data_IF_169186897492
#
_entry.id   IF_169186897492
#
_cell.length_a   1.000
_cell.length_b   1.000
_cell.length_c   1.000
_cell.angle_alpha   90.00
_cell.angle_beta   90.00
_cell.angle_gamma   90.00
#
_symmetry.space_group_name_H-M   'P 1'
#
loop_
_entity.id
_entity.type
_entity.pdbx_description
1 polymer ?
#
# COMPACT_ATOMS: atom_id res chain seq x y z
N UNK A 1 52.43 15.34 -50.35
CA UNK A 1 51.30 16.43 -49.37
C UNK A 1 50.72 15.55 -48.54
N UNK A 2 51.46 15.68 -47.08
CA UNK A 2 50.62 15.38 -45.86
C UNK A 2 50.16 14.07 -46.02
N UNK A 3 51.00 13.35 -44.88
CA UNK A 3 49.99 11.96 -44.80
C UNK A 3 49.17 12.88 -43.38
N UNK A 4 47.97 12.32 -43.12
CA UNK A 4 47.50 12.04 -41.48
C UNK A 4 47.24 10.67 -41.02
N UNK A 5 47.75 10.10 -39.88
CA UNK A 5 47.91 8.97 -39.24
C UNK A 5 46.54 8.99 -38.41
N UNK A 6 45.85 8.36 -38.59
CA UNK A 6 44.78 7.93 -37.21
C UNK A 6 45.15 6.88 -36.65
N UNK A 7 45.89 6.99 -35.90
CA UNK A 7 45.49 5.43 -34.73
C UNK A 7 44.52 5.80 -33.57
N UNK A 8 43.77 4.28 -33.16
CA UNK A 8 42.90 4.48 -32.90
C UNK A 8 42.25 3.49 -32.42
N UNK A 9 42.83 2.46 -31.36
CA UNK A 9 42.20 1.04 -30.91
C UNK A 9 40.86 1.54 -30.12
N UNK A 10 39.73 1.62 -30.77
CA UNK A 10 38.68 1.44 -30.24
C UNK A 10 38.22 0.18 -29.63
N UNK A 11 37.91 -0.10 -28.18
CA UNK A 11 37.82 -1.16 -27.45
C UNK A 11 36.10 -0.63 -27.39
N UNK A 12 35.09 -1.50 -28.15
CA UNK A 12 33.85 -1.60 -27.29
C UNK A 12 33.89 -1.90 -26.12
N UNK A 13 33.55 -0.76 -25.05
CA UNK A 13 33.59 -0.36 -23.59
C UNK A 13 32.22 -0.34 -24.11
N UNK A 14 31.28 -1.24 -23.66
CA UNK A 14 29.82 -0.43 -23.41
C UNK A 14 29.84 0.23 -22.07
N UNK A 15 29.41 1.62 -22.10
CA UNK A 15 29.94 2.35 -21.22
C UNK A 15 27.95 1.83 -20.67
N UNK A 16 27.88 1.09 -19.33
CA UNK A 16 26.91 1.14 -18.35
C UNK A 16 28.03 2.52 -17.42
N UNK A 17 27.79 3.37 -17.97
CA UNK A 17 27.65 5.08 -16.65
C UNK A 17 26.58 5.37 -16.43
N UNK A 18 25.82 4.99 -16.24
CA UNK A 18 24.07 5.16 -15.34
C UNK A 18 24.82 5.65 -14.27
N UNK A 19 25.16 7.41 -14.45
CA UNK A 19 25.04 8.28 -13.43
C UNK A 19 23.92 7.89 -12.84
N UNK A 20 23.92 7.49 -11.45
CA UNK A 20 23.15 7.30 -9.85
C UNK A 20 22.78 8.97 -9.72
N UNK A 21 22.17 9.63 -10.69
CA UNK A 21 21.83 11.11 -10.51
C UNK A 21 20.79 10.95 -9.34
N UNK A 22 21.19 11.00 -7.80
CA UNK A 22 20.14 11.60 -6.66
C UNK A 22 18.67 11.65 -7.42
N UNK A 23 18.04 11.18 -7.46
CA UNK A 23 16.56 11.52 -7.61
C UNK A 23 15.85 12.46 -6.67
N UNK A 24 16.20 14.06 -6.88
CA UNK A 24 15.80 14.94 -6.10
C UNK A 24 14.44 15.16 -5.94
N UNK A 25 13.64 14.33 -5.16
CA UNK A 25 12.11 14.20 -4.74
C UNK A 25 11.43 15.49 -4.57
N UNK A 26 12.03 16.15 -4.58
CA UNK A 26 11.59 17.96 -4.70
C UNK A 26 10.55 18.52 -5.65
N UNK A 27 10.22 17.91 -6.72
CA UNK A 27 9.56 18.31 -8.17
C UNK A 27 8.67 17.23 -8.27
N UNK A 28 7.97 17.25 -7.42
CA UNK A 28 6.53 16.27 -7.99
C UNK A 28 5.17 17.14 -6.70
N UNK A 29 5.33 18.17 -6.99
CA UNK A 29 4.58 18.84 -6.59
C UNK A 29 3.17 20.02 -7.12
N UNK A 30 3.42 19.97 -8.72
CA UNK A 30 2.97 20.65 -9.46
C UNK A 30 1.91 19.88 -10.79
N UNK A 31 2.14 18.39 -10.83
CA UNK A 31 1.36 17.72 -12.05
C UNK A 31 0.96 16.45 -11.97
N UNK A 32 0.46 16.30 -10.08
CA UNK A 32 -0.26 14.77 -9.21
C UNK A 32 -1.83 15.15 -9.51
N UNK A 33 -2.67 15.90 -10.23
CA UNK A 33 -3.87 15.22 -10.54
C UNK A 33 -4.52 14.59 -11.51
N UNK A 34 -3.80 13.59 -11.75
CA UNK A 34 -4.08 12.27 -12.39
C UNK A 34 -4.16 10.97 -11.94
N UNK A 35 -2.70 10.93 -11.36
CA UNK A 35 -2.61 9.35 -11.10
C UNK A 35 -3.16 8.46 -9.36
N UNK A 36 -3.68 10.11 -8.77
CA UNK A 36 -4.04 9.34 -7.35
C UNK A 36 -5.61 9.58 -7.54
N UNK A 37 -6.33 9.22 -8.85
CA UNK A 37 -7.94 9.53 -8.93
C UNK A 37 -8.64 8.82 -8.41
N UNK A 38 -8.22 7.32 -8.23
CA UNK A 38 -9.11 5.97 -7.79
C UNK A 38 -8.81 6.42 -6.14
N UNK A 39 -8.00 6.48 -5.69
CA UNK A 39 -7.56 6.49 -4.31
C UNK A 39 -8.47 7.61 -3.64
N UNK A 40 -8.36 8.93 -4.46
CA UNK A 40 -8.94 10.08 -4.20
C UNK A 40 -10.78 10.04 -4.29
N UNK A 41 -11.16 9.00 -5.51
CA UNK A 41 -12.45 8.16 -5.31
C UNK A 41 -12.98 7.54 -3.85
N UNK A 42 -11.82 7.15 -3.33
CA UNK A 42 -12.13 6.19 -2.40
C UNK A 42 -12.35 6.61 -1.02
N UNK A 43 -11.46 8.02 -1.09
CA UNK A 43 -11.42 9.14 -0.15
C UNK A 43 -13.10 9.71 0.10
N UNK A 44 -13.80 10.28 -1.16
CA UNK A 44 -14.73 11.11 -1.47
C UNK A 44 -15.82 9.94 -1.26
N UNK A 45 -15.66 8.92 -1.79
CA UNK A 45 -17.02 7.42 -1.47
C UNK A 45 -17.07 7.71 0.22
N UNK A 46 -16.26 6.89 1.18
CA UNK A 46 -15.71 7.09 2.51
C UNK A 46 -16.32 8.47 3.60
N UNK A 47 -15.93 9.41 2.81
CA UNK A 47 -16.38 10.73 2.90
C UNK A 47 -18.38 10.79 3.38
N UNK A 48 -18.54 10.72 1.94
CA UNK A 48 -19.92 11.16 2.00
C UNK A 48 -20.53 9.69 2.27
N UNK A 49 -20.26 8.65 1.97
CA UNK A 49 -20.94 7.25 2.90
C UNK A 49 -20.79 7.73 4.60
N UNK A 50 -19.96 8.18 5.16
CA UNK A 50 -19.82 8.22 6.76
C UNK A 50 -21.07 9.24 7.20
N UNK A 51 -21.58 10.42 6.51
CA UNK A 51 -21.85 11.41 6.01
C UNK A 51 -23.40 11.25 6.40
N UNK A 52 -23.81 10.32 5.59
CA UNK A 52 -25.02 9.66 5.73
C UNK A 52 -25.38 8.87 6.50
N UNK A 53 -24.22 8.03 7.18
CA UNK A 53 -24.15 6.55 7.62
C UNK A 53 -24.88 7.42 9.33
N UNK A 54 -26.19 6.80 9.24
CA UNK A 54 -26.85 6.53 10.72
C UNK A 54 -26.52 4.95 11.28
N UNK A 55 -26.12 4.94 12.53
CA UNK A 55 -24.88 3.96 13.15
C UNK A 55 -26.69 2.75 13.57
N UNK A 56 -26.19 2.26 12.42
CA UNK A 56 -27.07 0.79 11.95
C UNK A 56 -26.04 -0.34 12.05
N UNK A 57 -25.82 -0.96 13.30
CA UNK A 57 -25.05 -2.17 13.27
C UNK A 57 -24.72 -2.67 11.89
N UNK A 58 -23.48 -2.14 11.80
CA UNK A 58 -22.19 -2.87 11.13
C UNK A 58 -21.83 -4.11 12.28
N UNK A 59 -22.90 -5.31 11.75
CA UNK A 59 -22.50 -6.60 12.19
C UNK A 59 -21.03 -7.10 12.28
N UNK A 60 -20.25 -7.37 13.21
CA UNK A 60 -19.29 -7.55 12.91
C UNK A 60 -19.17 -9.34 13.06
N UNK A 61 -18.78 -9.93 11.92
CA UNK A 61 -18.40 -11.27 12.25
C UNK A 61 -18.05 -11.81 12.81
N UNK A 62 -17.92 -12.68 13.87
CA UNK A 62 -16.83 -13.19 14.77
C UNK A 62 -15.42 -14.14 13.69
N UNK A 63 -16.05 -14.22 12.75
CA UNK A 63 -15.33 -15.42 12.13
C UNK A 63 -14.01 -14.57 11.35
N UNK A 64 -14.69 -13.14 11.28
CA UNK A 64 -13.95 -12.60 10.66
C UNK A 64 -13.10 -11.48 11.45
N UNK A 65 -12.96 -11.57 12.86
CA UNK A 65 -12.32 -10.99 13.44
C UNK A 65 -11.29 -12.22 14.33
N UNK A 66 -11.92 -13.10 14.39
CA UNK A 66 -11.08 -14.51 14.81
C UNK A 66 -9.68 -14.70 13.82
N UNK A 67 -10.21 -14.75 12.63
CA UNK A 67 -9.13 -14.47 11.01
C UNK A 67 -8.13 -13.32 11.31
N UNK A 68 -8.79 -12.40 11.61
CA UNK A 68 -7.56 -10.92 11.82
C UNK A 68 -6.99 -11.08 13.35
N UNK A 69 -6.98 -11.58 14.13
CA UNK A 69 -6.98 -11.82 15.33
C UNK A 69 -5.29 -12.93 14.99
N UNK A 70 -6.05 -13.49 14.28
CA UNK A 70 -4.61 -14.53 13.73
C UNK A 70 -3.72 -14.13 12.89
N UNK A 71 -3.74 -13.26 11.92
CA UNK A 71 -3.23 -12.54 10.83
C UNK A 71 -2.31 -11.74 12.05
N UNK A 72 -2.47 -10.86 12.72
CA UNK A 72 -2.09 -9.61 13.77
C UNK A 72 -1.25 -10.64 14.85
N UNK A 73 -0.97 -12.02 15.10
CA UNK A 73 -0.62 -12.84 15.90
C UNK A 73 0.55 -13.38 15.19
N UNK A 74 0.58 -13.54 14.15
CA UNK A 74 1.16 -13.77 13.30
C UNK A 74 2.41 -12.69 12.58
N UNK A 75 1.74 -11.97 12.15
CA UNK A 75 2.43 -10.37 11.83
C UNK A 75 3.75 -9.53 12.89
N UNK A 76 2.73 -9.66 14.14
CA UNK A 76 3.55 -8.85 15.17
C UNK A 76 3.99 -9.78 16.29
N UNK A 77 5.00 -9.35 16.78
CA UNK A 77 5.32 -10.32 17.83
C UNK A 77 5.49 -9.32 19.37
N UNK A 78 5.59 -8.28 19.56
CA UNK A 78 5.48 -7.91 20.69
C UNK A 78 4.27 -7.58 21.10
N UNK A 79 3.62 -7.76 22.64
CA UNK A 79 2.49 -7.29 23.11
C UNK A 79 1.88 -5.62 22.78
N UNK A 80 2.88 -4.55 22.44
CA UNK A 80 3.01 -3.42 22.43
C UNK A 80 2.34 -3.30 20.87
N UNK A 81 3.42 -3.78 20.28
CA UNK A 81 2.79 -3.96 18.43
C UNK A 81 1.28 -4.54 18.35
N UNK A 82 0.90 -5.84 18.44
CA UNK A 82 0.17 -6.33 18.88
C UNK A 82 -1.25 -5.17 19.20
N UNK A 83 -1.16 -5.05 20.73
CA UNK A 83 -2.27 -4.24 21.25
C UNK A 83 -2.39 -2.48 20.40
N UNK A 84 -1.64 -2.09 19.60
CA UNK A 84 -1.39 -0.76 18.63
C UNK A 84 -2.41 -1.55 17.63
N UNK A 85 -1.45 -2.74 16.50
CA UNK A 85 -2.57 -2.71 15.68
C UNK A 85 -3.98 -3.11 16.06
N UNK A 86 -4.70 -4.01 16.67
CA UNK A 86 -6.02 -4.24 17.28
C UNK A 86 -6.67 -2.84 17.41
N UNK A 87 -6.09 -2.08 17.91
CA UNK A 87 -6.48 -0.81 18.46
C UNK A 87 -6.90 -0.08 17.15
N UNK A 88 -6.23 -0.26 16.10
CA UNK A 88 -6.62 0.65 15.05
C UNK A 88 -7.34 -0.42 14.12
N UNK A 89 -7.86 -1.69 14.35
CA UNK A 89 -8.74 -2.15 13.73
C UNK A 89 -10.26 -2.03 14.29
N UNK A 90 -10.03 -1.98 16.00
CA UNK A 90 -11.06 -1.15 16.18
C UNK A 90 -12.07 -0.16 16.29
N UNK A 91 -10.49 0.30 16.25
CA UNK A 91 -11.44 2.32 16.09
C UNK A 91 -11.76 2.38 14.75
N UNK A 92 -11.00 2.06 13.41
CA UNK A 92 -11.49 2.27 12.40
C UNK A 92 -12.20 1.38 11.57
N UNK A 93 -12.88 0.36 12.11
CA UNK A 93 -13.75 -0.70 11.45
C UNK A 93 -14.98 -0.14 10.58
N UNK A 94 -15.52 0.97 10.83
CA UNK A 94 -16.54 1.10 9.99
C UNK A 94 -16.25 2.09 8.18
N UNK A 95 -14.36 2.41 8.71
CA UNK A 95 -13.97 2.97 7.73
C UNK A 95 -13.37 1.66 7.02
N UNK A 96 -12.57 0.74 7.11
CA UNK A 96 -11.78 -0.40 6.75
C UNK A 96 -13.31 -0.61 5.78
N UNK A 97 -14.42 -1.25 6.27
CA UNK A 97 -15.70 -1.60 5.60
C UNK A 97 -16.31 -0.56 4.83
N UNK A 98 -16.03 0.43 4.55
CA UNK A 98 -16.53 1.34 3.53
C UNK A 98 -15.12 1.68 2.53
N UNK A 99 -14.23 1.31 2.96
CA UNK A 99 -12.86 0.97 1.99
C UNK A 99 -13.27 -0.23 0.88
N UNK A 100 -13.44 -1.69 1.25
CA UNK A 100 -13.62 -2.69 1.38
C UNK A 100 -14.99 -2.13 0.34
N UNK A 101 -15.86 -1.48 0.47
CA UNK A 101 -17.21 -1.48 -0.37
C UNK A 101 -16.82 -0.74 -1.70
N UNK A 102 -16.13 0.39 -1.33
CA UNK A 102 -15.75 0.96 -2.54
C UNK A 102 -14.79 0.36 -3.07
N UNK A 103 -14.06 -0.72 -2.86
CA UNK A 103 -12.85 -1.20 -3.16
C UNK A 103 -13.95 -2.33 -4.56
N UNK A 104 -14.62 -2.99 -3.58
CA UNK A 104 -15.97 -4.14 -4.48
C UNK A 104 -16.37 -3.53 -5.80
N UNK A 105 -16.62 -2.39 -5.66
CA UNK A 105 -17.13 -1.24 -7.18
C UNK A 105 -16.35 -0.85 -8.12
N UNK A 106 -14.90 -1.15 -8.03
CA UNK A 106 -13.83 -0.91 -9.31
C UNK A 106 -13.81 -2.07 -9.74
N UNK A 107 -13.88 -1.74 -11.54
CA UNK A 107 -13.01 -2.71 -12.30
C UNK A 107 -12.08 -3.86 -11.64
N UNK A 108 -12.14 -4.68 -12.09
CA UNK A 108 -11.17 -6.17 -12.04
C UNK A 108 -9.75 -5.22 -12.22
N UNK A 109 -9.44 -4.82 -13.33
CA UNK A 109 -8.51 -4.13 -13.59
C UNK A 109 -7.94 -3.30 -12.59
N UNK A 110 -8.81 -2.02 -12.15
CA UNK A 110 -8.15 -1.28 -11.36
C UNK A 110 -7.93 -1.65 -10.25
N UNK A 111 -8.46 -2.86 -9.53
CA UNK A 111 -8.18 -3.65 -8.66
C UNK A 111 -6.63 -4.26 -8.17
N UNK A 112 -6.77 -5.11 -9.31
CA UNK A 112 -5.66 -5.29 -9.63
C UNK A 112 -4.51 -4.39 -9.50
N UNK A 113 -4.30 -3.26 -10.16
CA UNK A 113 -3.33 -2.11 -10.19
C UNK A 113 -3.04 -1.48 -9.20
N UNK A 114 -3.80 -1.41 -8.26
CA UNK A 114 -4.05 -1.02 -6.94
C UNK A 114 -3.44 -2.23 -6.02
N UNK A 115 -3.76 -2.97 -5.88
CA UNK A 115 -3.01 -4.46 -5.07
C UNK A 115 -1.92 -4.85 -5.43
N UNK A 116 -1.45 -3.80 -7.03
CA UNK A 116 0.44 -4.53 -7.28
C UNK A 116 0.71 -3.26 -6.74
N UNK A 117 0.41 -1.97 -7.07
CA UNK A 117 1.12 -0.89 -6.60
C UNK A 117 1.35 -0.78 -4.73
N UNK A 118 0.41 -1.26 -4.11
CA UNK A 118 0.35 -0.87 -2.62
C UNK A 118 1.73 -2.28 -2.53
N UNK A 119 1.34 -3.58 -2.59
CA UNK A 119 2.63 -4.38 -2.66
C UNK A 119 3.93 -4.26 -2.77
N UNK A 120 4.03 -3.63 -4.27
CA UNK A 120 5.48 -2.86 -4.00
C UNK A 120 5.89 -1.63 -3.37
N UNK A 121 5.21 -0.79 -2.74
CA UNK A 121 5.28 0.14 -1.91
C UNK A 121 5.24 -0.48 -0.35
N UNK A 122 4.82 -1.66 0.13
CA UNK A 122 5.29 -2.70 1.42
C UNK A 122 6.16 -3.34 1.15
N UNK A 123 6.78 -4.09 -0.35
CA UNK A 123 8.13 -4.24 -0.89
C UNK A 123 9.29 -3.56 -0.39
N UNK A 124 9.36 -2.14 -1.02
CA UNK A 124 10.29 -1.27 -0.92
C UNK A 124 10.39 -1.18 0.44
N UNK A 125 8.88 -0.43 1.11
CA UNK A 125 9.42 -0.05 2.84
C UNK A 125 10.25 -1.75 3.83
N UNK A 126 9.33 -2.80 3.44
CA UNK A 126 9.85 -4.02 4.22
C UNK A 126 11.61 -4.15 3.86
N UNK A 127 12.06 -3.38 3.45
CA UNK A 127 13.56 -3.69 2.81
C UNK A 127 14.60 -2.74 3.46
N UNK A 128 13.40 -1.69 3.97
CA UNK A 128 14.32 -0.31 4.36
C UNK A 128 13.86 -0.72 6.06
N UNK A 129 12.69 -0.67 6.56
CA UNK A 129 12.23 -0.79 7.57
C UNK A 129 11.64 -2.52 8.37
N UNK A 130 12.61 -2.32 9.08
CA UNK A 130 12.26 -3.93 10.11
C UNK A 130 10.98 -3.73 10.88
N UNK A 131 10.55 -2.35 11.79
CA UNK A 131 9.70 -2.02 12.42
C UNK A 131 8.29 -2.28 11.51
N UNK A 132 7.46 -3.17 11.98
CA UNK A 132 6.25 -3.84 10.85
C UNK A 132 5.37 -2.90 11.35
N UNK A 133 4.75 -1.96 12.29
CA UNK A 133 4.24 -1.59 12.62
C UNK A 133 4.52 0.26 11.68
N UNK A 134 5.95 0.13 11.92
CA UNK A 134 6.78 1.62 11.33
C UNK A 134 6.23 1.72 10.13
N UNK A 135 5.61 -0.10 8.92
CA UNK A 135 5.83 0.22 7.88
C UNK A 135 4.01 0.59 7.80
N UNK A 136 3.74 -0.03 8.53
CA UNK A 136 2.08 0.63 8.47
C UNK A 136 2.12 1.99 8.21
N UNK A 137 2.50 2.81 9.50
CA UNK A 137 2.22 4.31 9.73
C UNK A 137 2.91 5.32 8.48
N UNK A 138 3.92 4.59 7.68
CA UNK A 138 4.64 5.04 6.60
C UNK A 138 3.78 4.86 5.69
N UNK A 139 3.03 3.51 4.94
CA UNK A 139 2.15 3.17 4.12
C UNK A 139 1.60 4.13 4.02
N UNK A 140 0.53 4.60 5.64
CA UNK A 140 -0.76 5.38 5.59
C UNK A 140 -0.23 6.89 5.00
N UNK A 141 0.55 7.32 5.58
CA UNK A 141 1.72 8.72 4.68
C UNK A 141 1.14 8.41 3.24
N UNK A 142 1.70 7.32 2.66
CA UNK A 142 1.95 7.68 1.25
C UNK A 142 0.40 7.80 0.20
N UNK A 143 -0.64 7.32 1.21
CA UNK A 143 -1.90 7.69 0.80
C UNK A 143 -2.59 8.96 1.10
N UNK A 144 -1.84 10.02 2.46
CA UNK A 144 -2.84 10.79 3.19
C UNK A 144 -2.16 11.58 2.22
N UNK A 145 -3.43 12.46 1.27
CA UNK A 145 -3.32 13.81 0.63
C UNK A 145 -2.33 14.59 1.24
N UNK A 146 -1.28 15.27 0.56
CA UNK A 146 -0.62 16.48 1.29
C UNK A 146 -1.00 17.78 1.82
N UNK A 147 -2.01 18.14 1.20
CA UNK A 147 -3.18 19.16 2.01
C UNK A 147 -3.58 19.18 2.88
N UNK A 148 -3.99 17.50 3.00
CA UNK A 148 -5.06 17.20 4.42
C UNK A 148 -4.10 16.22 5.08
N UNK A 149 -3.24 16.58 5.59
CA UNK A 149 -2.24 16.06 6.64
C UNK A 149 -2.76 16.25 8.07
N UNK A 150 -3.60 17.21 8.05
CA UNK A 150 -3.62 17.49 9.66
C UNK A 150 -5.07 17.49 9.80
N UNK A 151 -6.21 16.44 8.78
CA UNK A 151 -7.45 16.00 8.90
C UNK A 151 -7.58 15.29 9.54
N UNK A 152 -8.21 14.53 10.57
CA UNK A 152 -8.29 13.42 11.57
C UNK A 152 -8.87 12.85 10.31
N UNK A 153 -9.92 12.63 9.85
CA UNK A 153 -10.82 12.05 8.51
C UNK A 153 -9.80 11.58 7.62
N UNK A 154 -9.20 12.49 6.67
CA UNK A 154 -8.59 11.79 6.12
C UNK A 154 -7.50 10.97 6.84
N UNK A 155 -6.81 11.70 8.04
CA UNK A 155 -5.82 10.51 8.27
C UNK A 155 -6.33 8.99 8.58
N UNK A 156 -7.61 8.39 8.77
CA UNK A 156 -8.56 7.66 9.42
C UNK A 156 -8.97 6.98 7.71
N UNK A 157 -9.23 7.72 7.42
CA UNK A 157 -9.62 7.00 5.95
C UNK A 157 -8.46 6.41 4.91
N UNK A 158 -6.94 7.33 4.85
CA UNK A 158 -5.63 6.39 4.83
C UNK A 158 -5.27 5.32 5.40
N UNK A 159 -5.47 5.42 6.92
CA UNK A 159 -5.10 4.20 7.55
C UNK A 159 -6.11 3.13 7.34
N UNK A 160 -7.13 3.26 6.97
CA UNK A 160 -7.91 2.30 6.42
C UNK A 160 -8.05 1.77 5.54
N UNK A 161 -7.49 2.38 4.48
CA UNK A 161 -6.90 1.94 3.28
C UNK A 161 -5.95 1.02 3.50
N UNK A 162 -4.87 1.25 4.34
CA UNK A 162 -3.65 -0.09 4.57
C UNK A 162 -4.36 -0.78 5.47
N UNK A 163 -5.21 -0.87 6.16
CA UNK A 163 -5.89 -1.79 6.68
C UNK A 163 -6.58 -2.47 6.31
N UNK A 164 -7.00 -2.54 5.52
CA UNK A 164 -7.73 -3.13 4.57
C UNK A 164 -6.86 -3.88 3.57
N UNK A 165 -5.81 -3.48 2.87
CA UNK A 165 -4.41 -4.48 2.17
C UNK A 165 -4.27 -5.18 3.39
N UNK A 166 -4.11 -4.97 4.46
CA UNK A 166 -3.78 -5.62 5.52
C UNK A 166 -4.42 -7.20 5.74
N UNK A 167 -6.32 -6.89 5.93
CA UNK A 167 -7.24 -7.93 5.95
C UNK A 167 -7.07 -9.12 4.51
N UNK A 168 -6.73 -8.18 3.60
CA UNK A 168 -7.07 -9.00 2.18
C UNK A 168 -5.58 -9.63 1.67
N UNK A 169 -4.35 -10.01 2.67
CA UNK A 169 -3.37 -10.21 2.20
C UNK A 169 -2.30 -10.17 1.04
N UNK A 170 -2.69 -8.77 0.66
CA UNK A 170 -2.33 -7.64 -0.26
C UNK A 170 -0.18 -7.41 0.19
N UNK A 171 -0.57 -7.09 1.87
CA UNK A 171 0.44 -6.82 2.80
C UNK A 171 0.93 -7.32 3.60
N UNK A 172 1.96 -8.12 4.16
CA UNK A 172 2.11 -8.48 5.34
C UNK A 172 2.08 -10.31 5.14
N UNK A 173 2.27 -11.36 6.26
CA UNK A 173 2.32 -12.67 5.75
C UNK A 173 1.06 -13.44 5.60
N UNK A 174 0.51 -14.55 4.67
CA UNK A 174 -0.82 -14.94 5.07
C UNK A 174 -0.48 -15.79 5.79
N UNK A 175 -1.77 -16.06 6.80
CA UNK A 175 -2.39 -17.78 7.43
C UNK A 175 -2.12 -18.43 6.94
N UNK A 176 -2.27 -19.79 7.04
CA UNK A 176 -2.30 -21.25 6.43
C UNK A 176 -3.39 -20.97 5.30
N UNK A 177 -4.21 -20.80 6.39
CA UNK A 177 -5.88 -20.80 5.59
C UNK A 177 -5.94 -19.84 3.99
N UNK A 178 -5.25 -19.04 4.01
CA UNK A 178 -4.99 -17.86 3.23
C UNK A 178 -3.80 -18.37 2.06
N UNK A 179 -3.33 -19.10 2.51
CA UNK A 179 -1.73 -20.13 1.49
C UNK A 179 -2.44 -21.09 0.28
N UNK A 180 -3.55 -21.94 0.69
CA UNK A 180 -4.09 -22.88 -0.34
C UNK A 180 -5.06 -22.55 -1.31
N UNK A 181 -5.16 -20.94 -1.81
CA UNK A 181 -5.97 -20.51 -2.67
C UNK A 181 -4.78 -20.01 -3.82
N UNK A 182 -3.78 -20.08 -3.33
CA UNK A 182 -2.70 -19.19 -4.05
C UNK A 182 -1.97 -19.56 -5.46
N UNK A 183 -2.63 -19.73 -6.69
CA UNK A 183 -1.66 -20.62 -8.02
C UNK A 183 -0.61 -19.87 -8.35
N UNK A 184 0.51 -20.49 -7.68
CA UNK A 184 2.10 -20.16 -8.56
C UNK A 184 1.84 -20.52 -9.90
N UNK A 185 2.15 -18.83 -10.98
CA UNK A 185 2.25 -19.61 -12.33
C UNK A 185 3.38 -19.92 -12.15
N UNK A 186 4.64 -19.96 -11.54
CA UNK A 186 5.59 -20.56 -11.45
C UNK A 186 6.13 -21.56 -10.85
N UNK A 187 5.33 -22.28 -10.25
CA UNK A 187 5.51 -23.36 -9.08
C UNK A 187 5.81 -25.13 -9.80
N UNK A 188 6.29 -24.66 -11.08
CA UNK A 188 6.85 -25.52 -11.72
C UNK A 188 7.71 -25.41 -12.80
N UNK A 189 8.45 -24.32 -12.70
CA UNK A 189 10.15 -23.86 -12.94
C UNK A 189 10.77 -24.03 -12.08
#
# INVERSE_FOLDING_TARGET
>A
MKDIEIEGDDNIASGRDTSISTINYNIIAEESDSEIGIINNIFDYVIETTKNYKRKDVLVNDNKLLHLNEKILLNFKSEEEIKEVRQYFTQLYTHIHWVEKCFQTLEEFHQDCIHHYIFNLYNNLKSQEKNKVAILKKLTTYFLPPKQSKNPSYFAIAQSIVLFFFDDCTIFEKTETEKIGTLDLFKDL
#
